data_IF_183325042830
#
_entry.id   IF_183325042830
#
_cell.length_a   1.000
_cell.length_b   1.000
_cell.length_c   1.000
_cell.angle_alpha   90.00
_cell.angle_beta   90.00
_cell.angle_gamma   90.00
#
_symmetry.space_group_name_H-M   'P 1'
#
loop_
_entity.id
_entity.type
_entity.pdbx_description
1 polymer ?
#
# COMPACT_ATOMS: atom_id res chain seq x y z
N UNK A 1 13.88 3.95 19.76
CA UNK A 1 15.18 4.64 19.16
C UNK A 1 14.17 4.06 17.29
N UNK A 2 14.21 4.94 16.67
CA UNK A 2 12.69 4.70 15.37
C UNK A 2 13.96 4.79 14.44
N UNK A 3 14.16 3.03 13.29
CA UNK A 3 14.60 3.22 13.09
C UNK A 3 14.40 3.12 11.59
N UNK A 4 13.50 3.96 11.50
CA UNK A 4 12.52 4.04 10.39
C UNK A 4 12.92 5.05 9.03
N UNK A 5 13.52 6.47 9.06
CA UNK A 5 13.93 7.01 8.13
C UNK A 5 15.21 7.42 8.55
N UNK A 6 16.78 6.31 8.10
CA UNK A 6 18.15 7.13 8.26
C UNK A 6 18.12 7.82 6.72
N UNK A 7 18.24 9.44 6.43
CA UNK A 7 18.94 9.72 5.49
C UNK A 7 20.61 9.38 5.94
N UNK A 8 20.87 8.38 5.82
CA UNK A 8 22.51 8.34 5.55
C UNK A 8 23.17 9.09 4.85
N UNK A 9 23.85 9.84 5.15
CA UNK A 9 24.88 11.18 4.11
C UNK A 9 25.69 10.04 2.90
N UNK A 10 25.30 10.13 1.71
CA UNK A 10 26.31 9.53 1.17
C UNK A 10 26.59 10.00 0.29
N UNK A 11 27.98 10.25 0.48
CA UNK A 11 29.15 10.85 -0.24
C UNK A 11 29.43 10.44 -1.57
N UNK A 12 28.42 10.41 -2.35
CA UNK A 12 28.26 9.73 -4.10
C UNK A 12 28.06 10.65 -4.63
N UNK A 13 28.72 10.67 -5.43
CA UNK A 13 28.85 12.04 -6.72
C UNK A 13 28.00 11.80 -8.01
N UNK A 14 26.31 11.57 -7.42
CA UNK A 14 25.42 11.42 -8.53
C UNK A 14 24.09 12.52 -7.97
N UNK A 15 24.49 13.59 -8.27
CA UNK A 15 23.74 15.01 -8.21
C UNK A 15 22.21 14.99 -8.47
N UNK A 16 21.84 14.24 -9.17
CA UNK A 16 20.43 13.62 -9.39
C UNK A 16 19.23 12.66 -8.61
N UNK A 17 19.99 12.08 -7.52
CA UNK A 17 19.72 11.18 -6.97
C UNK A 17 19.19 11.52 -5.37
N UNK A 18 19.75 12.75 -5.21
CA UNK A 18 19.26 12.98 -4.19
C UNK A 18 18.47 13.83 -3.37
N UNK A 19 17.64 14.51 -4.49
CA UNK A 19 16.05 15.06 -4.69
C UNK A 19 15.11 13.97 -4.57
N UNK A 20 15.64 12.66 -5.01
CA UNK A 20 14.39 11.58 -4.85
C UNK A 20 14.43 10.75 -3.92
N UNK A 21 15.92 10.41 -3.40
CA UNK A 21 15.69 10.14 -1.79
C UNK A 21 14.72 11.00 -0.47
N UNK A 22 15.22 12.29 -0.95
CA UNK A 22 14.70 13.17 -0.15
C UNK A 22 13.05 13.31 -0.23
N UNK A 23 12.47 12.92 -1.31
CA UNK A 23 11.60 13.50 -1.70
C UNK A 23 10.67 12.25 -1.18
N UNK A 24 11.09 11.08 -1.46
CA UNK A 24 10.37 9.65 -1.00
C UNK A 24 10.50 9.82 0.37
N UNK A 25 11.58 10.03 1.18
CA UNK A 25 11.22 9.95 2.83
C UNK A 25 10.91 10.90 3.08
N UNK A 26 10.32 12.75 2.31
CA UNK A 26 9.48 13.20 3.23
C UNK A 26 8.16 13.07 2.66
N UNK A 27 7.31 12.46 1.71
CA UNK A 27 6.24 11.96 0.84
C UNK A 27 5.87 10.52 2.30
N UNK A 28 6.90 9.69 2.76
CA UNK A 28 6.57 8.61 3.60
C UNK A 28 6.28 8.98 5.56
N UNK A 29 7.12 10.32 5.34
CA UNK A 29 7.02 11.27 6.70
C UNK A 29 5.38 11.72 7.10
N UNK A 30 4.84 12.36 5.86
CA UNK A 30 4.16 12.80 5.35
C UNK A 30 2.65 12.32 5.99
N UNK A 31 3.07 11.15 5.12
CA UNK A 31 1.69 9.99 5.00
C UNK A 31 1.45 9.28 6.01
N UNK A 32 3.22 8.90 6.78
CA UNK A 32 3.22 8.27 8.67
C UNK A 32 2.25 9.43 9.48
N UNK A 33 2.80 10.92 9.22
CA UNK A 33 1.96 11.60 10.37
C UNK A 33 0.30 11.68 10.17
N UNK A 34 -0.35 11.47 9.04
CA UNK A 34 -1.42 11.69 8.73
C UNK A 34 -2.24 10.44 9.55
N UNK A 35 -1.46 9.67 9.29
CA UNK A 35 -2.22 8.56 9.58
C UNK A 35 -2.00 8.62 11.04
N UNK A 36 -0.81 8.75 11.66
CA UNK A 36 -0.72 8.89 13.37
C UNK A 36 -1.58 9.65 13.89
N UNK A 37 -2.05 10.90 13.17
CA UNK A 37 -2.81 12.19 13.64
C UNK A 37 -4.23 11.51 13.73
N UNK A 38 -4.86 11.25 12.84
CA UNK A 38 -6.20 10.13 12.56
C UNK A 38 -6.10 9.08 13.47
N UNK A 39 -5.05 8.31 14.00
CA UNK A 39 -5.22 7.13 14.42
C UNK A 39 -5.02 7.07 15.83
N UNK A 40 -4.45 8.30 16.15
CA UNK A 40 -4.26 9.17 17.45
C UNK A 40 -5.28 8.36 18.89
N UNK A 41 -6.82 8.34 18.48
CA UNK A 41 -7.42 8.06 19.58
C UNK A 41 -7.36 6.22 19.85
N UNK A 42 -7.28 5.69 19.00
CA UNK A 42 -6.70 4.17 18.57
C UNK A 42 -6.10 3.74 19.25
N UNK A 43 -5.51 3.09 20.17
CA UNK A 43 -4.49 3.08 20.37
C UNK A 43 -3.25 1.41 19.60
N UNK A 44 -2.96 2.32 19.44
CA UNK A 44 -2.25 1.45 18.08
C UNK A 44 -1.06 2.31 17.57
N UNK A 45 0.41 1.36 17.02
CA UNK A 45 0.67 2.40 15.94
C UNK A 45 0.89 2.48 14.78
N UNK A 46 1.33 3.20 13.83
CA UNK A 46 1.05 3.68 12.54
C UNK A 46 1.49 2.18 11.74
N UNK A 47 2.63 1.32 12.09
CA UNK A 47 2.67 0.46 11.98
C UNK A 47 2.10 -0.41 11.72
N UNK A 48 1.43 -1.15 12.80
CA UNK A 48 0.60 -2.11 13.35
C UNK A 48 -0.91 -2.08 12.65
N UNK A 49 -1.25 -0.39 12.55
CA UNK A 49 -2.05 0.00 11.74
C UNK A 49 -2.35 -0.55 10.21
N UNK A 50 -1.14 -0.19 9.67
CA UNK A 50 -0.81 -0.92 8.25
C UNK A 50 -0.70 -2.16 7.89
N UNK A 51 -0.44 -2.75 9.03
CA UNK A 51 -0.27 -4.30 9.04
C UNK A 51 -1.61 -4.78 9.11
N UNK A 52 -2.30 -4.53 9.53
CA UNK A 52 -3.90 -4.62 10.14
C UNK A 52 -4.62 -4.25 8.96
N UNK A 53 -4.32 -3.23 7.96
CA UNK A 53 -4.76 -2.71 6.69
C UNK A 53 -4.43 -3.81 5.37
N UNK A 54 -2.90 -3.89 5.33
CA UNK A 54 -2.31 -5.03 4.84
C UNK A 54 -3.59 -6.44 4.87
N UNK A 55 -3.57 -6.81 5.43
CA UNK A 55 -4.78 -8.25 5.69
C UNK A 55 -6.10 -7.76 4.90
N UNK A 56 -6.20 -7.12 4.35
CA UNK A 56 -7.70 -6.81 4.02
C UNK A 56 -6.96 -6.74 2.54
N UNK A 57 -7.01 -7.86 1.80
CA UNK A 57 -6.85 -8.47 0.41
C UNK A 57 -8.18 -8.34 -0.53
N UNK A 58 -8.42 -8.64 -1.56
CA UNK A 58 -8.86 -9.33 -2.48
C UNK A 58 -9.47 -10.36 -2.58
N UNK A 59 -10.15 -10.86 -2.78
CA UNK A 59 -9.90 -12.62 -2.88
C UNK A 59 -11.23 -12.63 -4.37
N UNK A 60 -10.31 -13.31 -5.40
CA UNK A 60 -11.20 -13.32 -6.41
C UNK A 60 -11.79 -14.66 -6.31
N UNK A 61 -13.53 -14.28 -6.72
CA UNK A 61 -14.43 -15.07 -6.68
C UNK A 61 -15.00 -14.93 -7.85
N UNK A 62 -15.57 -16.48 -8.48
CA UNK A 62 -15.97 -16.68 -9.30
C UNK A 62 -16.73 -17.48 -9.36
N UNK A 63 -17.87 -17.08 -9.90
CA UNK A 63 -19.65 -17.74 -10.18
C UNK A 63 -19.65 -17.64 -11.79
N UNK A 64 -20.35 -19.01 -12.06
CA UNK A 64 -20.42 -19.12 -13.44
C UNK A 64 -19.31 -18.96 -14.62
N UNK A 65 -19.15 -18.30 -15.32
CA UNK A 65 -18.72 -16.89 -15.81
C UNK A 65 -17.93 -15.95 -15.48
N UNK A 66 -18.32 -15.58 -14.54
CA UNK A 66 -18.42 -14.28 -13.90
C UNK A 66 -17.10 -14.02 -13.10
N UNK A 67 -16.13 -13.65 -13.06
CA UNK A 67 -15.07 -13.17 -11.99
C UNK A 67 -15.02 -11.65 -11.49
N UNK A 68 -15.40 -11.58 -10.62
CA UNK A 68 -15.07 -10.19 -9.72
C UNK A 68 -13.73 -10.59 -8.68
N UNK A 69 -13.37 -9.39 -8.21
CA UNK A 69 -12.63 -9.25 -6.99
C UNK A 69 -13.55 -8.67 -5.76
N UNK A 70 -13.97 -9.53 -4.92
CA UNK A 70 -14.45 -9.09 -3.04
C UNK A 70 -13.39 -8.42 -2.58
N UNK A 71 -14.18 -7.96 -1.39
CA UNK A 71 -13.44 -7.11 -0.84
C UNK A 71 -14.02 -7.79 0.28
N UNK A 72 -12.92 -8.96 1.48
CA UNK A 72 -13.55 -9.37 2.79
C UNK A 72 -13.95 -8.28 3.33
N UNK A 73 -14.86 -8.29 4.14
CA UNK A 73 -15.41 -7.77 5.47
C UNK A 73 -13.93 -7.16 6.22
N UNK A 74 -13.71 -6.20 6.42
CA UNK A 74 -12.54 -5.90 7.67
C UNK A 74 -13.00 -6.53 8.78
N UNK A 75 -11.60 -6.54 9.78
CA UNK A 75 -11.96 -7.28 11.44
C UNK A 75 -12.27 -6.01 11.83
N UNK A 76 -12.62 -6.02 13.26
CA UNK A 76 -13.38 -4.71 13.95
C UNK A 76 -12.25 -3.61 14.64
N UNK A 77 -10.36 -4.19 14.39
CA UNK A 77 -9.63 -2.64 14.59
C UNK A 77 -9.78 -2.27 12.87
N UNK A 78 -9.33 -2.93 11.62
CA UNK A 78 -9.58 -2.39 10.64
C UNK A 78 -10.96 -1.53 9.74
N UNK A 79 -11.75 -1.76 10.57
CA UNK A 79 -12.99 -1.07 10.36
C UNK A 79 -12.85 0.25 11.19
N UNK A 80 -12.49 0.21 12.46
CA UNK A 80 -12.33 1.43 13.03
C UNK A 80 -10.88 2.42 12.60
N UNK A 81 -9.88 1.40 11.94
CA UNK A 81 -8.60 2.44 11.14
C UNK A 81 -9.16 3.47 9.79
N UNK A 82 -9.96 2.28 9.32
CA UNK A 82 -11.00 3.02 7.67
C UNK A 82 -12.00 4.18 8.43
N UNK A 83 -12.77 4.27 9.42
CA UNK A 83 -13.51 5.08 9.55
C UNK A 83 -12.89 6.53 9.72
N UNK A 84 -11.85 5.71 10.99
CA UNK A 84 -10.88 7.28 11.11
C UNK A 84 -10.46 7.89 10.37
N UNK A 85 -9.77 7.62 8.95
CA UNK A 85 -9.31 8.09 7.61
C UNK A 85 -10.77 8.48 6.58
N UNK A 86 -11.90 7.94 6.95
CA UNK A 86 -13.55 8.13 6.12
C UNK A 86 -13.07 7.60 4.98
N UNK A 87 -12.62 6.63 5.26
CA UNK A 87 -12.59 5.52 3.85
C UNK A 87 -13.42 4.61 3.86
N UNK A 88 -13.98 4.52 2.80
CA UNK A 88 -15.54 3.19 2.51
C UNK A 88 -14.95 2.32 1.75
N UNK A 89 -14.60 1.11 1.96
CA UNK A 89 -14.20 0.29 1.03
C UNK A 89 -15.14 0.02 -0.10
N UNK A 90 -14.85 0.12 -1.29
CA UNK A 90 -15.71 -1.18 -2.43
C UNK A 90 -16.11 -2.17 -1.97
N UNK A 91 -17.61 -3.00 -2.33
CA UNK A 91 -17.61 -4.42 -1.86
C UNK A 91 -17.17 -5.28 -3.36
N UNK A 92 -17.08 -4.81 -4.12
CA UNK A 92 -16.80 -5.58 -5.60
C UNK A 92 -15.74 -4.29 -6.12
N UNK A 93 -15.01 -5.37 -7.02
CA UNK A 93 -14.39 -4.25 -7.84
C UNK A 93 -14.09 -5.45 -9.14
N UNK A 94 -14.52 -4.92 -10.37
CA UNK A 94 -14.39 -5.58 -11.98
C UNK A 94 -13.13 -6.35 -11.90
N UNK A 95 -12.83 -7.69 -12.26
CA UNK A 95 -11.78 -8.19 -12.79
C UNK A 95 -12.04 -7.65 -13.94
N UNK A 96 -11.08 -7.22 -14.36
CA UNK A 96 -10.61 -7.06 -16.28
C UNK A 96 -9.46 -8.13 -15.98
N UNK A 97 -9.81 -9.43 -17.31
CA UNK A 97 -9.04 -10.16 -17.81
C UNK A 97 -8.06 -9.62 -18.66
N UNK A 98 -7.73 -8.21 -18.57
CA UNK A 98 -6.69 -7.57 -19.41
C UNK A 98 -5.35 -8.09 -19.53
N UNK A 99 -4.77 -8.73 -20.38
CA UNK A 99 -3.57 -8.94 -20.71
C UNK A 99 -2.47 -8.50 -20.30
N UNK A 100 -2.38 -7.80 -19.17
CA UNK A 100 -0.96 -6.95 -18.25
C UNK A 100 0.17 -7.39 -18.66
N UNK A 101 0.81 -6.69 -20.14
CA UNK A 101 2.53 -6.85 -20.18
C UNK A 101 3.62 -6.79 -18.93
N UNK A 102 3.38 -7.63 -18.10
CA UNK A 102 4.60 -7.29 -17.05
C UNK A 102 6.05 -7.36 -17.36
N UNK A 103 6.92 -6.39 -17.05
CA UNK A 103 8.63 -6.94 -17.45
C UNK A 103 8.72 -8.41 -17.26
N UNK A 104 8.10 -9.27 -16.60
CA UNK A 104 8.73 -10.33 -16.13
C UNK A 104 8.19 -11.41 -17.44
N UNK A 105 6.98 -10.96 -18.13
CA UNK A 105 6.82 -11.24 -19.27
C UNK A 105 7.32 -11.15 -20.93
N UNK A 106 7.65 -9.63 -20.45
CA UNK A 106 8.21 -9.39 -21.53
C UNK A 106 10.11 -9.96 -21.88
N UNK A 107 10.46 -10.06 -20.89
CA UNK A 107 11.94 -10.79 -20.30
C UNK A 107 11.68 -11.96 -21.52
N UNK A 108 10.66 -12.58 -20.91
CA UNK A 108 10.00 -13.90 -21.73
C UNK A 108 10.08 -14.46 -22.89
N UNK A 109 10.11 -13.39 -23.32
CA UNK A 109 9.49 -12.73 -24.93
C UNK A 109 10.74 -13.09 -25.98
N UNK A 110 11.47 -11.70 -25.05
CA UNK A 110 12.89 -11.38 -25.80
C UNK A 110 13.58 -12.62 -25.87
N UNK A 111 13.64 -13.50 -25.21
CA UNK A 111 14.84 -14.75 -24.78
C UNK A 111 14.30 -16.08 -25.91
N UNK A 112 13.60 -15.52 -27.17
CA UNK A 112 12.57 -16.56 -27.79
C UNK A 112 13.20 -15.63 -29.29
#
# INVERSE_FOLDING_TARGET
KSDIIELRPINSEEENTHGTHAFIATLSYIIEKHLGDKWKDINITVEEGIHELSSINCIITKVDKVKYNQIPKPREIGSKLLNALSVTLPKTISCSDTGVSTRKKLELKRKK
#
